data_IF_377313262419
#
_entry.id   IF_377313262419
#
_cell.length_a   1.000
_cell.length_b   1.000
_cell.length_c   1.000
_cell.angle_alpha   90.00
_cell.angle_beta   90.00
_cell.angle_gamma   90.00
#
_symmetry.space_group_name_H-M   'P 1'
#
loop_
_entity.id
_entity.type
_entity.pdbx_description
1 polymer ?
#
# COMPACT_ATOMS: atom_id res chain seq x y z
N UNK A 1 19.62 -14.16 14.07
CA UNK A 1 19.16 -16.02 14.58
C UNK A 1 19.19 -15.20 16.19
N UNK A 2 17.83 -14.77 16.68
CA UNK A 2 17.16 -14.65 18.10
C UNK A 2 16.02 -14.18 18.02
N UNK A 3 14.71 -14.26 17.73
CA UNK A 3 13.99 -13.64 17.16
C UNK A 3 13.14 -14.15 17.52
N UNK A 4 13.50 -15.58 18.17
CA UNK A 4 12.18 -16.59 18.63
C UNK A 4 11.26 -16.68 20.06
N UNK A 5 11.81 -15.88 20.69
CA UNK A 5 11.27 -15.40 22.06
C UNK A 5 10.87 -14.36 22.44
N UNK A 6 9.53 -13.67 21.14
CA UNK A 6 8.75 -13.12 21.34
C UNK A 6 8.81 -11.78 21.80
N UNK A 7 9.81 -10.91 22.10
CA UNK A 7 9.99 -9.95 22.95
C UNK A 7 10.82 -9.24 21.45
N UNK A 8 10.61 -8.10 21.06
CA UNK A 8 11.10 -7.15 20.56
C UNK A 8 12.25 -6.61 21.08
N UNK A 9 13.85 -6.65 20.44
CA UNK A 9 14.78 -5.54 20.84
C UNK A 9 14.50 -4.43 21.82
N UNK A 10 14.07 -4.19 22.70
CA UNK A 10 14.07 -1.96 23.52
C UNK A 10 14.36 -1.60 22.49
N UNK A 11 15.62 -1.65 21.89
CA UNK A 11 16.09 -0.45 20.99
C UNK A 11 15.20 -0.11 19.83
N UNK A 12 15.02 -1.75 19.07
CA UNK A 12 13.85 -1.44 17.97
C UNK A 12 12.91 -0.99 18.05
N UNK A 13 12.35 -1.40 19.65
CA UNK A 13 11.02 -0.64 19.78
C UNK A 13 11.09 0.44 19.95
N UNK A 14 12.11 1.29 20.48
CA UNK A 14 11.85 2.83 20.75
C UNK A 14 12.66 3.30 19.67
N UNK A 15 12.87 2.67 18.37
CA UNK A 15 13.11 3.13 17.31
C UNK A 15 11.80 3.40 16.57
N UNK A 16 10.95 2.28 16.59
CA UNK A 16 9.43 2.11 15.97
C UNK A 16 8.62 3.54 16.54
N UNK A 17 9.03 3.38 17.66
CA UNK A 17 7.92 4.45 18.67
C UNK A 17 8.47 6.51 17.94
N UNK A 18 9.63 6.48 17.70
CA UNK A 18 10.20 7.64 17.36
C UNK A 18 9.48 7.96 16.14
N UNK A 19 9.88 6.93 15.32
CA UNK A 19 9.43 6.98 13.32
C UNK A 19 8.01 6.93 13.22
N UNK A 20 7.20 6.49 14.32
CA UNK A 20 5.64 6.12 13.89
C UNK A 20 4.60 7.11 15.16
N UNK A 21 3.78 7.52 14.34
CA UNK A 21 2.28 7.44 15.30
C UNK A 21 2.07 6.69 16.08
N UNK A 22 2.71 5.41 16.42
CA UNK A 22 1.75 4.39 17.30
C UNK A 22 2.79 4.42 18.85
N UNK A 23 2.10 4.36 19.83
CA UNK A 23 2.23 4.25 21.25
C UNK A 23 3.28 2.64 21.33
N UNK A 24 4.10 2.60 22.66
CA UNK A 24 4.74 1.25 22.88
C UNK A 24 3.99 0.27 22.79
N UNK A 25 2.52 -0.02 23.35
CA UNK A 25 1.92 -0.87 23.42
C UNK A 25 1.31 -1.20 22.03
N UNK A 26 1.02 -0.24 21.22
CA UNK A 26 0.57 -0.39 19.39
C UNK A 26 1.49 -1.28 19.09
N UNK A 27 2.57 -0.54 19.13
CA UNK A 27 3.83 -1.41 18.23
C UNK A 27 4.01 -3.02 18.92
N UNK A 28 4.17 -3.17 20.01
CA UNK A 28 4.04 -4.28 20.73
C UNK A 28 3.01 -5.39 19.81
N UNK A 29 1.54 -4.61 19.63
CA UNK A 29 0.48 -5.17 19.57
C UNK A 29 0.47 -5.72 17.73
N UNK A 30 1.03 -4.26 17.10
CA UNK A 30 1.66 -4.56 15.40
C UNK A 30 2.48 -5.84 15.26
N UNK A 31 3.53 -6.14 16.21
CA UNK A 31 4.32 -7.13 15.89
C UNK A 31 3.86 -8.59 16.72
N UNK A 32 3.10 -8.57 17.19
CA UNK A 32 2.46 -10.02 17.44
C UNK A 32 1.44 -9.88 15.77
N UNK A 33 0.49 -9.18 15.47
CA UNK A 33 -0.28 -9.33 14.33
C UNK A 33 0.58 -9.86 13.40
N UNK A 34 1.08 -9.22 12.84
CA UNK A 34 3.04 -9.43 12.11
C UNK A 34 3.37 -10.63 12.15
N UNK A 35 4.26 -11.58 13.28
CA UNK A 35 4.41 -12.70 13.23
C UNK A 35 2.82 -13.56 12.99
N UNK A 36 2.03 -13.44 13.53
CA UNK A 36 0.41 -14.37 12.96
C UNK A 36 0.60 -14.51 11.73
N UNK A 37 0.73 -13.21 10.77
CA UNK A 37 0.16 -13.41 9.94
C UNK A 37 1.68 -14.11 9.11
N UNK A 38 2.91 -14.02 9.22
CA UNK A 38 3.44 -14.50 8.41
C UNK A 38 3.91 -16.50 9.16
N UNK A 39 3.59 -16.67 10.41
CA UNK A 39 3.25 -17.80 10.55
C UNK A 39 2.25 -18.73 10.22
N UNK A 40 1.25 -18.34 9.86
CA UNK A 40 -0.27 -18.62 9.21
C UNK A 40 0.37 -18.73 7.50
N UNK A 41 0.28 -18.11 6.79
CA UNK A 41 1.29 -17.84 5.66
C UNK A 41 2.16 -18.58 5.07
N UNK A 42 3.44 -19.61 6.53
CA UNK A 42 4.60 -20.59 6.07
C UNK A 42 4.03 -21.93 6.61
N UNK A 43 2.60 -22.19 7.06
CA UNK A 43 1.76 -22.73 7.50
C UNK A 43 1.16 -23.88 6.14
N UNK A 44 0.46 -22.43 5.42
CA UNK A 44 -0.30 -22.83 4.44
C UNK A 44 0.32 -23.37 3.52
N UNK A 45 1.25 -22.64 3.05
CA UNK A 45 2.37 -22.93 2.09
C UNK A 45 3.08 -24.21 2.08
N UNK A 46 3.26 -24.80 3.38
CA UNK A 46 3.58 -26.01 3.96
C UNK A 46 2.61 -27.14 3.61
N UNK A 47 1.40 -26.82 3.66
CA UNK A 47 0.42 -28.01 3.44
C UNK A 47 -0.05 -28.07 2.58
N UNK A 48 -0.21 -26.73 1.33
CA UNK A 48 0.19 -27.28 0.12
C UNK A 48 0.90 -28.06 -0.80
N UNK A 49 1.92 -27.94 -0.24
CA UNK A 49 3.41 -28.64 -0.78
C UNK A 49 3.23 -30.10 -0.30
N UNK A 50 2.63 -30.63 0.64
CA UNK A 50 2.75 -31.65 1.35
C UNK A 50 1.57 -32.38 0.11
N UNK A 51 0.51 -31.98 0.12
CA UNK A 51 -0.95 -32.15 -0.84
C UNK A 51 0.06 -32.96 -2.28
N UNK A 52 1.09 -31.83 -2.77
CA UNK A 52 1.43 -32.05 -4.27
C UNK A 52 2.92 -32.46 -4.09
N UNK A 53 3.06 -33.76 -3.32
CA UNK A 53 4.45 -34.51 -3.32
C UNK A 53 4.98 -35.10 -4.10
N UNK A 54 4.43 -34.68 -6.07
CA UNK A 54 5.65 -35.17 -6.92
C UNK A 54 6.27 -34.11 -7.77
N UNK A 55 6.25 -32.53 -7.25
CA UNK A 55 6.76 -31.68 -8.02
C UNK A 55 7.95 -31.24 -6.59
N UNK A 56 9.26 -31.46 -7.82
CA UNK A 56 10.36 -30.95 -6.97
C UNK A 56 10.29 -29.54 -6.22
N UNK A 57 9.67 -29.42 -5.49
CA UNK A 57 9.39 -27.89 -4.73
C UNK A 57 11.21 -28.11 -3.71
N UNK A 58 11.63 -26.65 -4.66
CA UNK A 58 13.13 -26.07 -4.21
C UNK A 58 12.98 -25.29 -2.71
N UNK A 59 13.43 -26.38 -2.04
CA UNK A 59 13.73 -26.12 -0.44
C UNK A 59 13.12 -24.86 -0.09
N UNK A 60 11.99 -24.50 0.31
CA UNK A 60 11.34 -22.68 0.36
C UNK A 60 11.77 -21.86 1.25
N UNK A 61 12.65 -21.10 0.46
CA UNK A 61 13.20 -19.91 1.53
C UNK A 61 12.02 -19.69 2.63
N UNK A 62 12.45 -19.54 3.98
CA UNK A 62 11.51 -19.42 5.02
C UNK A 62 10.94 -17.96 4.47
N UNK A 63 10.05 -17.54 4.28
CA UNK A 63 9.73 -15.96 3.96
C UNK A 63 9.47 -15.70 5.43
N UNK A 64 10.55 -14.57 5.02
CA UNK A 64 10.53 -13.93 6.81
C UNK A 64 9.88 -12.28 6.48
N UNK A 65 8.52 -12.55 6.02
CA UNK A 65 7.71 -11.60 5.91
C UNK A 65 6.46 -11.64 4.97
N UNK A 66 5.54 -10.88 5.11
CA UNK A 66 4.16 -10.71 4.87
C UNK A 66 4.46 -10.70 2.72
N UNK A 67 4.38 -11.94 2.24
CA UNK A 67 3.62 -11.74 0.82
C UNK A 67 2.82 -11.17 0.21
N UNK A 68 2.88 -11.02 -1.18
CA UNK A 68 2.07 -10.00 -2.09
C UNK A 68 0.35 -11.14 -1.88
N UNK A 69 0.24 -12.06 -1.61
CA UNK A 69 -0.36 -12.83 -1.31
C UNK A 69 -1.25 -12.45 -0.39
N UNK A 70 -0.88 -12.72 1.23
CA UNK A 70 -1.55 -12.12 2.64
C UNK A 70 -1.33 -10.48 2.74
N UNK A 71 -0.45 -9.77 1.66
CA UNK A 71 -0.74 -8.34 2.07
C UNK A 71 -2.28 -7.59 0.71
N UNK A 72 -2.87 -8.48 -0.29
CA UNK A 72 -3.36 -8.31 -1.20
C UNK A 72 -4.90 -8.58 -0.35
N UNK A 73 -4.70 -9.73 0.76
CA UNK A 73 -6.05 -10.39 1.50
C UNK A 73 -6.43 -9.76 2.83
N UNK A 74 -5.07 -8.95 3.47
CA UNK A 74 -5.36 -7.92 4.18
C UNK A 74 -5.80 -6.36 3.70
N UNK A 75 -5.75 -5.84 3.06
CA UNK A 75 -5.97 -4.88 2.06
C UNK A 75 -7.54 -4.71 1.67
N UNK A 76 -7.94 -5.88 1.26
CA UNK A 76 -8.97 -6.14 1.16
C UNK A 76 -9.69 -6.33 1.79
N UNK A 77 -10.05 -7.48 3.02
CA UNK A 77 -10.51 -7.64 4.21
C UNK A 77 -10.88 -6.92 5.62
N UNK A 78 -9.52 -6.66 5.30
CA UNK A 78 -9.09 -5.60 6.67
C UNK A 78 -9.22 -4.00 6.47
N UNK A 79 -8.57 -3.78 5.52
CA UNK A 79 -8.33 -2.11 5.42
C UNK A 79 -9.34 -1.98 4.28
N UNK A 80 -10.47 -2.27 3.48
CA UNK A 80 -11.71 -2.08 3.11
C UNK A 80 -10.93 -1.35 1.52
N UNK A 81 -9.75 -1.78 1.27
CA UNK A 81 -9.21 -1.34 0.08
C UNK A 81 -10.05 -1.96 -1.37
N UNK A 82 -10.83 -1.34 -2.11
CA UNK A 82 -11.12 -1.82 -3.42
C UNK A 82 -10.81 -1.23 -4.45
N UNK A 83 -9.58 -1.71 -4.92
CA UNK A 83 -8.50 -0.92 -5.65
C UNK A 83 -8.30 -1.94 -6.94
N UNK A 84 -7.79 -1.60 -8.04
CA UNK A 84 -7.31 -2.44 -9.06
C UNK A 84 -6.19 -2.99 -8.71
N UNK A 85 -5.22 -4.14 -9.77
CA UNK A 85 -4.35 -4.85 -9.22
C UNK A 85 -2.96 -3.43 -9.07
N UNK A 86 -3.23 -3.26 -10.41
CA UNK A 86 -2.14 -1.99 -10.68
C UNK A 86 -2.02 -1.60 -9.19
N UNK A 87 -2.75 -0.49 -8.74
CA UNK A 87 -2.96 0.06 -7.60
C UNK A 87 -2.28 -0.94 -6.41
N UNK A 88 -3.36 -1.97 -6.48
CA UNK A 88 -2.44 -2.86 -5.24
C UNK A 88 -0.95 -3.57 -5.04
N UNK A 89 -0.67 -3.51 -6.16
CA UNK A 89 0.95 -3.89 -6.15
C UNK A 89 1.63 -2.66 -6.08
N UNK A 90 1.22 -1.58 -6.21
CA UNK A 90 1.72 0.21 -5.96
C UNK A 90 1.87 0.20 -4.72
N UNK A 91 0.81 -0.41 -3.68
CA UNK A 91 0.78 0.03 -2.59
C UNK A 91 1.36 -0.99 -1.52
N UNK A 92 1.77 -2.36 -1.87
CA UNK A 92 2.62 -3.09 -1.90
C UNK A 92 4.12 -2.63 -1.73
N UNK A 93 5.20 -1.89 -3.06
CA UNK A 93 5.62 -1.50 -3.16
C UNK A 93 5.89 -0.35 -2.45
N UNK A 94 5.46 0.53 -2.66
CA UNK A 94 5.54 1.81 -1.17
C UNK A 94 5.31 1.45 0.00
N UNK A 95 5.02 0.00 0.82
CA UNK A 95 5.38 -0.82 1.81
C UNK A 95 7.12 -1.01 1.82
N UNK A 96 6.92 -1.75 0.85
CA UNK A 96 8.74 -2.61 0.63
C UNK A 96 9.81 -1.54 0.28
N UNK A 97 10.52 -2.09 1.25
CA UNK A 97 11.31 -1.00 2.13
C UNK A 97 13.32 -1.68 1.50
N UNK A 98 12.81 -2.91 1.02
CA UNK A 98 14.19 -3.55 0.52
C UNK A 98 14.35 -3.58 -1.03
N UNK A 99 14.58 -4.79 -1.53
CA UNK A 99 14.66 -5.24 -2.66
C UNK A 99 13.50 -5.74 -3.91
N UNK A 100 13.40 -4.75 -4.56
CA UNK A 100 12.00 -5.55 -5.39
C UNK A 100 11.51 -6.91 -5.46
N UNK A 101 10.41 -7.24 -5.18
CA UNK A 101 9.81 -8.62 -5.06
C UNK A 101 10.18 -9.39 -3.91
N UNK A 102 10.55 -9.03 -2.60
CA UNK A 102 10.58 -9.48 -1.56
C UNK A 102 9.67 -8.86 -0.72
N UNK A 103 9.22 -10.03 0.43
CA UNK A 103 8.33 -9.58 1.21
C UNK A 103 8.62 -9.05 2.23
N UNK A 104 7.13 -7.77 2.40
CA UNK A 104 7.22 -6.80 3.40
C UNK A 104 7.74 -7.04 4.49
N UNK A 105 8.99 -6.76 5.20
CA UNK A 105 9.39 -6.98 6.16
C UNK A 105 8.68 -6.31 7.85
N UNK A 106 9.12 -6.54 8.97
CA UNK A 106 8.51 -5.63 10.13
C UNK A 106 8.27 -4.30 10.22
N UNK A 107 9.21 -3.75 9.76
CA UNK A 107 10.04 -2.52 9.44
C UNK A 107 8.83 -1.91 8.38
N UNK A 108 8.75 -2.39 7.58
CA UNK A 108 7.81 -1.85 6.16
C UNK A 108 5.98 -2.09 6.71
N UNK A 109 5.99 -3.25 7.30
CA UNK A 109 4.94 -3.37 7.94
C UNK A 109 4.44 -2.20 8.86
N UNK A 110 5.12 -1.61 10.06
CA UNK A 110 4.88 -0.89 11.22
C UNK A 110 5.02 0.63 10.24
N UNK A 111 5.98 0.60 9.33
CA UNK A 111 5.89 2.22 8.97
C UNK A 111 4.66 2.21 8.16
N UNK A 112 4.34 1.43 7.52
CA UNK A 112 3.12 1.55 6.03
C UNK A 112 1.36 2.03 6.94
N UNK A 113 1.28 0.84 8.38
CA UNK A 113 0.89 0.95 8.81
C UNK A 113 0.55 2.48 9.83
N UNK A 114 1.38 2.96 10.23
CA UNK A 114 1.81 4.53 10.54
C UNK A 114 1.15 5.46 10.00
N UNK A 115 1.70 5.40 8.50
CA UNK A 115 0.79 6.34 7.35
C UNK A 115 -0.50 5.96 7.17
N UNK A 116 -0.77 4.93 6.96
CA UNK A 116 -2.09 4.22 6.95
C UNK A 116 -3.39 4.69 7.84
N UNK A 117 -2.76 4.39 9.16
CA UNK A 117 -3.89 4.39 10.27
C UNK A 117 -3.78 5.88 10.76
N UNK A 118 -2.25 6.35 10.60
CA UNK A 118 -2.06 7.44 11.96
C UNK A 118 -1.78 8.61 11.31
N UNK A 119 -1.49 8.70 9.55
CA UNK A 119 -0.25 9.52 8.81
C UNK A 119 -1.12 10.63 8.84
N UNK A 120 -0.47 12.01 9.07
CA UNK A 120 -0.77 13.04 8.65
C UNK A 120 -1.06 13.32 7.02
N UNK A 121 -1.88 14.27 6.91
CA UNK A 121 -2.36 14.81 5.75
C UNK A 121 -1.00 14.52 5.09
N UNK A 122 0.20 15.48 5.25
CA UNK A 122 1.19 15.15 4.33
C UNK A 122 2.25 13.73 3.98
N UNK A 123 2.21 12.78 5.13
CA UNK A 123 2.24 11.71 4.83
C UNK A 123 1.34 10.96 4.05
N UNK A 124 -0.05 11.04 4.39
CA UNK A 124 -0.90 10.60 3.25
C UNK A 124 -0.73 10.86 2.07
N UNK A 125 -0.59 12.24 1.75
CA UNK A 125 0.10 12.88 0.42
C UNK A 125 1.02 12.62 -0.24
N UNK A 126 1.89 12.37 0.47
CA UNK A 126 3.26 11.94 -0.07
C UNK A 126 3.46 9.97 -0.37
N UNK A 127 2.30 9.34 0.35
CA UNK A 127 2.03 8.01 -0.10
C UNK A 127 1.51 7.97 -1.02
N UNK A 128 0.23 8.74 -1.38
CA UNK A 128 -0.27 8.56 -2.71
C UNK A 128 0.05 9.04 -3.87
N UNK A 129 1.43 10.15 -3.92
CA UNK A 129 1.82 10.40 -5.05
C UNK A 129 3.11 9.13 -5.08
N UNK A 130 3.75 8.62 -4.22
CA UNK A 130 4.46 7.35 -4.49
C UNK A 130 4.07 5.87 -5.22
N UNK A 131 2.55 5.74 -4.62
CA UNK A 131 1.80 4.86 -5.58
C UNK A 131 1.34 5.33 -7.07
N UNK A 132 1.26 6.29 -6.73
CA UNK A 132 0.75 7.05 -8.97
C UNK A 132 2.09 7.02 -9.59
N UNK A 133 3.08 7.43 -9.03
CA UNK A 133 4.21 7.74 -10.10
C UNK A 133 4.54 5.85 -10.45
N UNK A 134 4.47 5.93 -11.19
CA UNK A 134 4.83 4.55 -11.44
C UNK A 134 6.35 3.70 -11.67
N UNK A 135 6.71 4.70 -12.22
CA UNK A 135 8.21 4.88 -12.61
C UNK A 135 9.57 5.37 -11.73
N UNK A 136 8.70 6.02 -10.52
CA UNK A 136 9.13 6.42 -9.66
C UNK A 136 10.48 7.64 -9.85
N UNK A 137 10.46 8.67 -10.93
CA UNK A 137 11.42 9.79 -11.63
C UNK A 137 10.45 11.13 -10.80
N UNK A 138 9.81 11.12 -9.88
CA UNK A 138 9.45 12.09 -9.25
C UNK A 138 8.03 13.09 -9.48
N UNK A 139 7.56 12.12 -10.92
CA UNK A 139 6.24 13.27 -11.53
C UNK A 139 5.53 11.91 -11.68
N UNK A 140 4.03 12.70 -11.84
CA UNK A 140 3.06 11.35 -12.68
C UNK A 140 2.94 11.86 -13.81
N UNK A 141 3.14 11.43 -15.19
CA UNK A 141 2.86 11.73 -16.40
C UNK A 141 1.91 11.23 -17.02
N UNK A 142 0.89 11.67 -18.36
CA UNK A 142 -0.05 11.91 -18.94
C UNK A 142 -0.03 10.04 -19.12
N UNK A 143 0.72 9.32 -18.94
CA UNK A 143 0.92 8.28 -19.59
C UNK A 143 0.73 7.34 -18.60
N UNK A 144 1.25 7.37 -17.16
CA UNK A 144 1.12 6.76 -16.13
C UNK A 144 -0.39 6.96 -15.32
N UNK A 145 -0.73 8.73 -15.67
CA UNK A 145 -2.48 8.93 -15.34
C UNK A 145 -3.17 7.85 -16.30
N UNK A 146 -3.06 7.55 -17.47
CA UNK A 146 -3.94 6.76 -17.92
C UNK A 146 -3.58 5.12 -17.65
N UNK A 147 -2.61 5.24 -17.56
CA UNK A 147 -2.65 3.41 -16.67
C UNK A 147 -3.78 3.46 -15.72
N UNK A 148 -3.13 4.28 -14.66
CA UNK A 148 -3.80 4.32 -13.76
C UNK A 148 -5.46 4.25 -13.66
N UNK A 149 -6.11 5.07 -14.42
CA UNK A 149 -7.09 5.44 -14.83
C UNK A 149 -8.18 4.30 -15.67
N UNK A 150 -7.56 3.56 -16.57
CA UNK A 150 -7.47 2.42 -17.50
C UNK A 150 -8.92 1.42 -17.15
N UNK A 151 -8.85 1.07 -15.74
CA UNK A 151 -9.76 0.35 -15.02
C UNK A 151 -10.91 0.61 -14.38
N UNK A 152 -11.28 2.23 -14.28
CA UNK A 152 -12.06 3.29 -13.67
C UNK A 152 -13.12 3.33 -14.27
N UNK A 153 -13.26 3.11 -15.49
CA UNK A 153 -14.25 3.39 -16.13
C UNK A 153 -14.67 1.86 -16.56
N UNK A 154 -16.12 1.80 -16.30
CA UNK A 154 -16.91 0.33 -16.42
C UNK A 154 -17.47 0.36 -18.07
N UNK A 155 -16.79 -0.53 -18.80
CA UNK A 155 -17.28 -0.11 -20.54
C UNK A 155 -18.69 -0.52 -20.61
N UNK A 156 -19.28 0.68 -21.05
CA UNK A 156 -20.87 0.72 -21.36
C UNK A 156 -21.01 0.40 -22.57
N UNK A 157 -22.22 -1.06 -23.20
CA UNK A 157 -22.26 -1.76 -24.60
C UNK A 157 -22.59 -0.48 -25.23
N UNK A 158 -22.47 0.84 -25.30
CA UNK A 158 -22.94 1.53 -26.64
C UNK A 158 -21.38 2.18 -26.73
N UNK A 159 -20.39 2.19 -26.12
CA UNK A 159 -18.82 3.04 -26.26
C UNK A 159 -17.93 2.70 -27.20
N UNK A 160 -17.70 3.30 -28.17
CA UNK A 160 -17.41 2.75 -29.31
C UNK A 160 -15.77 2.78 -29.54
N UNK A 161 -15.10 3.34 -28.06
CA UNK A 161 -14.05 3.24 -27.47
C UNK A 161 -14.14 3.82 -26.28
N UNK A 162 -13.71 2.78 -24.95
CA UNK A 162 -13.57 3.23 -23.68
C UNK A 162 -11.90 4.10 -22.92
N UNK A 163 -11.27 4.00 -24.12
CA UNK A 163 -10.03 4.71 -23.77
C UNK A 163 -10.19 6.30 -23.91
N UNK A 164 -11.33 7.22 -24.98
CA UNK A 164 -11.53 7.97 -25.18
C UNK A 164 -12.30 8.87 -23.59
N UNK A 165 -12.92 8.03 -22.80
CA UNK A 165 -13.37 8.76 -21.63
C UNK A 165 -11.99 9.06 -20.63
N UNK A 166 -11.59 7.70 -20.88
CA UNK A 166 -10.01 7.80 -19.79
C UNK A 166 -9.16 9.01 -20.30
N UNK A 167 -9.18 9.01 -21.71
CA UNK A 167 -8.32 10.67 -22.11
C UNK A 167 -8.62 11.65 -21.47
N UNK A 168 -9.73 11.76 -21.84
CA UNK A 168 -11.27 13.25 -20.74
C UNK A 168 -10.78 12.99 -19.29
N UNK A 169 -10.34 11.91 -18.27
CA UNK A 169 -10.63 12.16 -16.92
C UNK A 169 -8.36 12.20 -17.02
N UNK A 170 -7.87 11.92 -17.54
CA UNK A 170 -6.36 12.82 -18.13
C UNK A 170 -6.08 13.91 -17.92
N UNK A 171 -7.45 14.34 -18.84
CA UNK A 171 -7.20 16.22 -19.16
C UNK A 171 -7.49 17.13 -17.97
N UNK A 172 -9.15 16.16 -17.63
CA UNK A 172 -9.15 16.82 -16.15
C UNK A 172 -8.50 17.09 -14.93
N UNK A 173 -7.76 15.70 -14.55
CA UNK A 173 -6.81 15.14 -13.70
C UNK A 173 -5.51 16.72 -13.83
N UNK A 174 -5.00 16.70 -14.95
CA UNK A 174 -3.64 17.75 -15.19
C UNK A 174 -4.42 19.15 -15.15
N UNK A 175 -5.92 19.33 -15.35
CA UNK A 175 -6.08 20.52 -14.95
C UNK A 175 -6.53 21.19 -13.98
N UNK A 176 -6.26 20.14 -12.94
CA UNK A 176 -6.69 20.22 -11.36
C UNK A 176 -5.80 20.04 -10.99
N UNK A 177 -4.42 19.47 -11.18
CA UNK A 177 -2.80 18.92 -10.55
C UNK A 177 -1.63 19.35 -11.02
N UNK A 178 -2.06 20.09 -12.59
CA UNK A 178 -0.46 20.26 -12.75
C UNK A 178 -0.83 22.05 -12.67
N UNK A 179 0.09 22.31 -11.19
CA UNK A 179 0.02 23.62 -11.27
C UNK A 179 1.12 24.65 -12.47
N UNK A 180 2.17 24.62 -12.92
CA UNK A 180 2.82 25.35 -13.66
C UNK A 180 2.90 24.96 -14.78
N UNK A 181 1.75 23.67 -15.01
CA UNK A 181 1.22 23.71 -16.40
C UNK A 181 2.36 22.60 -17.53
N UNK A 182 3.49 22.48 -16.98
CA UNK A 182 4.70 21.62 -17.98
C UNK A 182 3.96 20.31 -18.52
N UNK A 183 2.65 19.79 -17.93
CA UNK A 183 2.06 19.05 -18.68
C UNK A 183 2.59 17.20 -17.64
N UNK A 184 2.67 17.63 -16.60
CA UNK A 184 3.17 16.45 -15.86
C UNK A 184 2.55 16.89 -14.67
N UNK A 185 3.04 16.21 -13.50
CA UNK A 185 2.40 16.27 -12.36
C UNK A 185 3.82 16.02 -10.92
N UNK A 186 4.47 17.38 -10.66
CA UNK A 186 5.22 17.31 -9.64
C UNK A 186 4.63 16.68 -8.54
N UNK A 187 5.73 16.57 -7.37
CA UNK A 187 4.87 15.94 -5.92
C UNK A 187 4.72 17.32 -5.43
N UNK A 188 5.48 18.44 -5.84
CA UNK A 188 4.71 20.10 -5.58
C UNK A 188 3.19 20.69 -6.27
N UNK A 189 3.27 19.89 -7.26
CA UNK A 189 2.17 20.43 -7.58
C UNK A 189 1.09 19.90 -6.94
N UNK A 190 1.17 18.46 -6.57
CA UNK A 190 0.39 17.94 -6.12
C UNK A 190 0.07 17.83 -4.70
N UNK A 191 1.20 18.31 -4.37
CA UNK A 191 1.03 18.76 -2.38
C UNK A 191 -0.29 20.14 -2.49
N UNK A 192 0.69 20.99 -3.54
CA UNK A 192 -0.52 22.44 -3.52
C UNK A 192 -1.78 21.94 -3.67
N UNK A 193 -2.25 20.99 -5.33
CA UNK A 193 -3.78 20.92 -5.21
C UNK A 193 -4.32 20.07 -4.42
N UNK A 194 -3.64 19.02 -3.49
CA UNK A 194 -4.48 18.72 -2.45
C UNK A 194 -4.76 19.78 -1.15
N UNK A 195 -3.73 20.53 -0.89
CA UNK A 195 -4.08 21.75 -0.01
C UNK A 195 -5.35 22.72 -0.69
N UNK A 196 -5.74 22.94 -1.78
CA UNK A 196 -6.61 23.67 -2.49
C UNK A 196 -7.72 23.14 -1.73
N UNK A 197 -7.81 21.91 -2.86
CA UNK A 197 -9.15 20.76 -2.87
C UNK A 197 -8.69 19.24 -2.52
N UNK A 198 -8.64 18.63 -0.91
CA UNK A 198 -8.14 17.86 -0.39
C UNK A 198 -9.09 16.17 -0.91
N UNK A 199 -10.13 16.23 -2.03
CA UNK A 199 -10.49 15.46 -2.21
C UNK A 199 -9.80 14.45 -3.71
N UNK A 200 -9.19 15.35 -4.16
CA UNK A 200 -8.11 15.19 -5.03
C UNK A 200 -6.76 14.20 -4.21
N UNK A 201 -6.59 14.24 -3.28
CA UNK A 201 -6.10 13.04 -2.55
C UNK A 201 -5.77 11.61 -3.28
N UNK A 202 -6.95 11.39 -3.33
CA UNK A 202 -7.19 10.12 -4.10
C UNK A 202 -7.64 9.49 -5.91
N UNK A 203 -7.22 10.73 -6.44
CA UNK A 203 -7.85 11.38 -7.66
C UNK A 203 -8.25 10.30 -8.38
N UNK A 204 -6.99 8.85 -8.35
CA UNK A 204 -6.47 8.16 -9.57
C UNK A 204 -6.91 6.45 -8.88
N UNK A 205 -7.78 7.02 -7.73
CA UNK A 205 -8.09 5.24 -7.09
C UNK A 205 -7.80 5.33 -5.72
N UNK A 206 -8.55 4.44 -4.90
CA UNK A 206 -8.08 4.37 -3.75
C UNK A 206 -6.93 3.94 -3.31
N UNK A 207 -5.74 4.29 -2.33
CA UNK A 207 -4.49 4.01 -2.15
C UNK A 207 -4.94 3.73 -0.51
N UNK A 208 -5.88 4.72 0.42
CA UNK A 208 -5.78 4.30 1.54
C UNK A 208 -7.24 3.79 2.21
N UNK A 209 -7.04 3.60 3.75
CA UNK A 209 -8.03 2.13 4.26
C UNK A 209 -9.10 3.67 4.72
N UNK A 210 -10.52 2.86 4.37
CA UNK A 210 -11.64 3.99 5.00
C UNK A 210 -11.53 4.16 6.62
N UNK A 211 -11.95 5.58 7.11
CA UNK A 211 -12.19 5.50 8.51
C UNK A 211 -12.51 4.74 9.23
N UNK A 212 -13.84 3.90 8.98
CA UNK A 212 -14.52 3.17 9.89
C UNK A 212 -13.38 1.56 9.92
N UNK A 213 -12.77 1.51 8.31
CA UNK A 213 -11.67 0.26 8.35
C UNK A 213 -10.14 0.53 9.65
N UNK A 214 -10.08 1.89 9.61
CA UNK A 214 -8.90 2.44 10.71
C UNK A 214 -9.25 2.30 11.74
N UNK A 215 -10.71 2.70 12.01
CA UNK A 215 -11.00 2.76 13.96
C UNK A 215 -11.38 2.00 13.84
N UNK A 216 -11.81 0.55 13.37
CA UNK A 216 -11.38 -0.89 13.59
C UNK A 216 -11.16 -1.51 13.73
N UNK A 217 -9.89 -1.40 13.13
CA UNK A 217 -8.16 -2.30 13.46
C UNK A 217 -7.72 -1.22 14.41
N UNK A 218 -7.65 -0.27 14.66
CA UNK A 218 -6.77 0.65 16.03
C UNK A 218 -7.96 -0.08 17.05
N UNK A 219 -8.78 -0.18 16.88
CA UNK A 219 -9.56 -0.83 18.42
C UNK A 219 -8.71 -1.99 18.82
N UNK A 220 -8.99 -2.99 18.11
CA UNK A 220 -7.22 -4.31 18.40
C UNK A 220 -6.42 -4.26 18.64
N UNK A 221 -6.30 -3.01 18.46
CA UNK A 221 -4.45 -2.80 18.78
C UNK A 221 -4.72 -1.95 20.63
N UNK A 222 -5.67 -1.85 21.41
CA UNK A 222 -5.82 -1.11 22.49
C UNK A 222 -6.42 -2.18 23.26
N UNK A 223 -6.58 -3.41 22.93
CA UNK A 223 -7.31 -4.49 23.35
C UNK A 223 -6.15 -5.49 24.13
#
# INVERSE_FOLDING_TARGET
>A
MDELNGKLNPKMLEMYKRRTHFSKIEVEALCKIFRKLVTNASLNSKALAANNAGVIAKAGSSTDGIDRSVFRELLHSTFDIVTDETLMERIFCAWEKGYEGLPIRLEGWILGLSTFLKGTQAEKTAFCFRVYDLNSDGYITKDEMFALLRNCLIKQPQDEDPDEGVKDLVEIALRKLDMDKDGKVSFQDYQEAIAEEPLLLEAFGQCLPSDRSTVSFLSTLQA
#
